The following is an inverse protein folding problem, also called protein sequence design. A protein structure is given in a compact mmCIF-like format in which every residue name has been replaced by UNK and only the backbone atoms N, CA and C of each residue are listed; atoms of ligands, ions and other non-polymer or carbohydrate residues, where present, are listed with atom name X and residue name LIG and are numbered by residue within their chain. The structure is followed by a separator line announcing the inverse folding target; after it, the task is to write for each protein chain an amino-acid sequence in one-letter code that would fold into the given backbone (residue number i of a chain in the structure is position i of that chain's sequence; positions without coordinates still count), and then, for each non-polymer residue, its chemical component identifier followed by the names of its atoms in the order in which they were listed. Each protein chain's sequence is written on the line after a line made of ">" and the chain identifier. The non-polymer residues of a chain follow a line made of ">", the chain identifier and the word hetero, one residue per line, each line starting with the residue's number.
data_IF_379069460688
#
_entry.id   IF_379069460688
#
_cell.length_a   1.000
_cell.length_b   1.000
_cell.length_c   1.000
_cell.angle_alpha   90.00
_cell.angle_beta   90.00
_cell.angle_gamma   90.00
#
_symmetry.space_group_name_H-M   'P 1'
#
loop_
_entity.id
_entity.type
_entity.pdbx_description
1 polymer ?
#
# COMPACT_ATOMS: atom_id res chain seq x y z
N UNK A 1 -39.80 -45.59 9.28
CA UNK A 1 -38.76 -44.92 10.06
C UNK A 1 -37.54 -44.65 9.49
N UNK A 2 -36.74 -45.99 8.98
CA UNK A 2 -35.56 -46.31 7.92
C UNK A 2 -35.76 -45.24 7.01
N UNK A 3 -36.87 -45.18 5.79
CA UNK A 3 -37.12 -44.27 4.79
C UNK A 3 -36.75 -43.19 5.01
N UNK A 4 -37.46 -42.93 6.27
CA UNK A 4 -37.14 -41.34 6.23
C UNK A 4 -36.15 -40.92 7.00
N UNK A 5 -35.44 -41.60 7.26
CA UNK A 5 -33.86 -41.35 7.75
C UNK A 5 -32.91 -41.33 6.92
N UNK A 6 -32.95 -42.53 5.81
CA UNK A 6 -32.22 -42.51 4.88
C UNK A 6 -32.92 -41.21 3.84
N UNK A 7 -33.79 -40.45 3.80
CA UNK A 7 -33.95 -39.52 3.06
C UNK A 7 -33.50 -38.40 4.10
N UNK A 8 -34.06 -38.50 4.66
CA UNK A 8 -32.92 -37.26 5.80
C UNK A 8 -31.46 -37.10 5.38
N UNK A 9 -30.54 -38.31 5.61
CA UNK A 9 -29.05 -38.51 5.07
C UNK A 9 -28.72 -38.01 4.00
N UNK A 10 -29.47 -38.43 2.63
CA UNK A 10 -29.72 -37.94 1.66
C UNK A 10 -29.52 -36.48 1.48
N UNK A 11 -30.92 -35.90 1.74
CA UNK A 11 -30.68 -34.25 1.93
C UNK A 11 -29.72 -33.74 2.67
N UNK A 12 -29.37 -34.14 3.49
CA UNK A 12 -28.04 -33.55 4.19
C UNK A 12 -26.50 -33.85 3.30
N UNK A 13 -26.50 -34.76 2.74
CA UNK A 13 -25.47 -35.11 2.14
C UNK A 13 -25.14 -34.08 0.43
N UNK A 14 -26.84 -34.11 -0.05
CA UNK A 14 -26.48 -33.08 -1.04
C UNK A 14 -26.64 -31.83 -0.77
N UNK A 15 -27.31 -31.02 0.86
CA UNK A 15 -26.53 -29.80 0.82
C UNK A 15 -25.56 -29.61 1.02
N UNK A 16 -24.51 -30.54 1.81
CA UNK A 16 -23.30 -30.65 2.03
C UNK A 16 -22.27 -30.47 0.43
N UNK A 17 -22.50 -31.35 -0.64
CA UNK A 17 -21.97 -31.51 -1.73
C UNK A 17 -22.36 -30.28 -2.08
N UNK A 18 -23.45 -29.60 -2.31
CA UNK A 18 -23.48 -27.97 -2.67
C UNK A 18 -23.27 -26.91 -1.81
N UNK A 19 -23.14 -27.19 -0.44
CA UNK A 19 -22.72 -26.22 0.16
C UNK A 19 -20.83 -26.28 -0.42
N UNK A 20 -20.30 -27.06 -0.12
CA UNK A 20 -18.80 -27.21 -0.30
C UNK A 20 -18.72 -26.86 -2.49
N UNK A 21 -19.56 -27.20 -3.07
CA UNK A 21 -19.46 -26.46 -4.16
C UNK A 21 -19.20 -25.01 -4.09
N UNK A 22 -20.40 -24.63 -3.63
CA UNK A 22 -20.25 -22.81 -3.47
C UNK A 22 -19.38 -22.65 -2.92
N UNK A 23 -18.95 -23.14 -1.84
CA UNK A 23 -17.69 -22.35 -1.04
C UNK A 23 -16.62 -22.76 -2.01
N UNK A 24 -16.30 -23.47 -2.91
CA UNK A 24 -15.20 -23.52 -3.74
C UNK A 24 -15.30 -22.94 -4.99
N UNK A 25 -16.25 -22.84 -5.51
CA UNK A 25 -16.64 -22.57 -7.22
C UNK A 25 -17.79 -21.02 -7.10
N UNK A 26 -18.10 -20.69 -5.99
CA UNK A 26 -19.52 -19.78 -6.05
C UNK A 26 -20.64 -20.34 -6.92
N UNK A 27 -21.53 -19.47 -7.33
CA UNK A 27 -22.44 -19.78 -7.60
C UNK A 27 -23.26 -18.76 -8.49
N UNK A 28 -24.20 -19.64 -9.61
CA UNK A 28 -24.77 -18.30 -10.58
C UNK A 28 -25.46 -17.16 -10.36
N UNK A 29 -26.23 -17.49 -9.07
CA UNK A 29 -27.29 -16.23 -8.15
C UNK A 29 -26.60 -15.44 -7.37
N UNK A 30 -25.60 -15.43 -7.18
CA UNK A 30 -24.63 -14.95 -6.07
C UNK A 30 -23.89 -13.66 -6.99
N UNK A 31 -23.20 -14.90 -7.78
CA UNK A 31 -22.98 -13.95 -9.16
C UNK A 31 -23.31 -12.85 -10.05
N UNK A 32 -24.52 -13.16 -10.29
CA UNK A 32 -25.65 -12.43 -10.93
C UNK A 32 -25.96 -10.91 -9.21
N UNK A 33 -26.29 -11.19 -8.75
CA UNK A 33 -26.48 -10.38 -7.36
C UNK A 33 -25.36 -9.44 -7.03
N UNK A 34 -23.69 -10.30 -7.04
CA UNK A 34 -22.68 -9.51 -6.82
C UNK A 34 -22.60 -8.45 -8.36
N UNK A 35 -22.74 -8.83 -9.72
CA UNK A 35 -22.82 -8.18 -10.94
C UNK A 35 -23.72 -6.70 -10.25
N UNK A 36 -24.68 -7.25 -10.25
CA UNK A 36 -25.96 -6.25 -10.32
C UNK A 36 -25.85 -5.14 -9.38
N UNK A 37 -25.09 -5.47 -7.82
CA UNK A 37 -24.37 -4.54 -6.95
C UNK A 37 -23.26 -3.75 -7.39
N UNK A 38 -22.38 -3.85 -8.12
CA UNK A 38 -21.62 -3.44 -9.01
C UNK A 38 -21.81 -2.24 -9.70
N UNK A 39 -22.93 -3.17 -10.63
CA UNK A 39 -23.56 -1.84 -11.64
C UNK A 39 -23.91 -0.91 -10.95
N UNK A 40 -25.12 -1.15 -9.94
CA UNK A 40 -25.78 -0.21 -9.01
C UNK A 40 -24.74 1.09 -8.46
N UNK A 41 -23.76 0.54 -7.66
CA UNK A 41 -22.37 0.68 -7.29
C UNK A 41 -22.06 2.20 -8.38
N UNK A 42 -21.63 1.82 -9.20
CA UNK A 42 -20.15 2.75 -10.13
C UNK A 42 -21.33 3.40 -10.59
N UNK A 43 -23.03 3.31 -10.91
CA UNK A 43 -24.20 4.44 -11.22
C UNK A 43 -23.75 5.70 -10.48
N UNK A 44 -24.28 5.07 -8.98
CA UNK A 44 -24.27 5.92 -7.96
C UNK A 44 -22.98 6.58 -7.62
N UNK A 45 -21.90 5.91 -7.73
CA UNK A 45 -20.71 6.68 -6.92
C UNK A 45 -20.13 7.56 -8.43
N UNK A 46 -20.01 6.91 -9.60
CA UNK A 46 -19.46 7.69 -10.63
C UNK A 46 -20.47 7.92 -11.67
N UNK A 47 -21.69 8.68 -11.83
CA UNK A 47 -22.49 8.73 -12.78
C UNK A 47 -22.28 9.22 -14.13
N UNK A 48 -20.52 10.05 -13.95
CA UNK A 48 -20.74 10.38 -15.72
C UNK A 48 -19.79 9.88 -16.25
N UNK A 49 -19.29 8.54 -15.50
CA UNK A 49 -18.32 7.76 -16.70
C UNK A 49 -19.27 6.77 -16.84
N UNK A 50 -19.09 6.33 -17.87
CA UNK A 50 -19.39 5.32 -18.46
C UNK A 50 -18.57 3.81 -18.06
N UNK A 51 -19.00 2.91 -17.55
CA UNK A 51 -17.97 2.04 -16.55
C UNK A 51 -19.08 0.63 -16.85
N UNK A 52 -18.51 -0.36 -17.40
CA UNK A 52 -18.82 -1.16 -17.84
C UNK A 52 -18.47 -2.39 -16.86
N UNK A 53 -19.07 -3.59 -16.57
CA UNK A 53 -18.97 -4.42 -15.08
C UNK A 53 -19.08 -5.36 -16.20
N UNK A 54 -17.74 -6.20 -16.31
CA UNK A 54 -17.62 -7.71 -16.98
C UNK A 54 -16.80 -8.35 -16.09
N UNK A 55 -16.69 -10.07 -16.47
CA UNK A 55 -15.71 -10.66 -16.53
C UNK A 55 -15.80 -11.24 -14.85
N UNK A 56 -16.79 -11.57 -14.19
CA UNK A 56 -17.16 -11.74 -13.10
C UNK A 56 -16.40 -13.36 -12.61
N UNK A 57 -15.34 -13.51 -11.56
CA UNK A 57 -14.78 -14.70 -11.53
C UNK A 57 -15.22 -14.90 -9.60
N UNK A 58 -15.15 -15.74 -9.25
CA UNK A 58 -15.07 -15.89 -7.94
C UNK A 58 -13.94 -16.62 -7.24
N UNK A 59 -13.38 -15.85 -6.57
CA UNK A 59 -12.46 -16.27 -5.92
C UNK A 59 -12.49 -16.89 -4.34
N UNK A 60 -12.34 -17.95 -4.10
CA UNK A 60 -12.33 -18.61 -3.00
C UNK A 60 -11.41 -18.58 -1.80
N UNK A 61 -10.42 -18.14 -2.20
CA UNK A 61 -9.33 -17.55 -1.33
C UNK A 61 -10.08 -16.29 -0.30
N UNK A 62 -10.35 -15.21 -0.70
CA UNK A 62 -10.80 -14.74 -0.01
C UNK A 62 -12.34 -14.55 -0.37
N UNK A 63 -13.60 -15.10 -0.68
CA UNK A 63 -14.38 -15.53 -0.91
C UNK A 63 -15.07 -14.22 -1.20
N UNK A 64 -14.66 -13.98 -2.48
CA UNK A 64 -15.46 -12.92 -3.03
C UNK A 64 -15.26 -12.95 -4.87
N UNK A 65 -16.53 -12.11 -5.08
CA UNK A 65 -16.31 -12.17 -6.62
C UNK A 65 -15.68 -10.94 -6.96
N UNK A 66 -14.81 -11.26 -7.88
CA UNK A 66 -13.79 -9.77 -9.01
C UNK A 66 -14.48 -10.08 -10.09
N UNK A 67 -14.58 -8.89 -10.51
CA UNK A 67 -15.03 -8.30 -11.52
C UNK A 67 -14.30 -7.02 -12.28
N UNK A 68 -14.21 -7.00 -13.75
CA UNK A 68 -13.68 -6.12 -14.19
C UNK A 68 -14.67 -5.12 -14.41
N UNK A 69 -14.00 -3.70 -14.07
CA UNK A 69 -14.31 -2.41 -14.24
C UNK A 69 -14.11 -1.63 -15.35
N UNK A 70 -14.44 -1.52 -16.76
CA UNK A 70 -13.64 -0.82 -17.77
C UNK A 70 -14.20 0.46 -17.77
N UNK A 71 -13.51 1.07 -17.96
CA UNK A 71 -13.65 2.89 -18.26
C UNK A 71 -12.48 3.35 -18.95
N UNK A 72 -13.19 4.11 -20.63
CA UNK A 72 -12.03 4.68 -21.12
C UNK A 72 -10.84 3.63 -21.42
N UNK A 73 -11.13 2.79 -21.64
CA UNK A 73 -9.91 1.36 -22.37
C UNK A 73 -9.30 1.16 -21.04
N UNK A 74 -9.19 1.38 -20.22
CA UNK A 74 -8.69 1.16 -18.73
C UNK A 74 -9.36 0.08 -17.95
N UNK A 75 -8.89 -1.13 -17.26
CA UNK A 75 -9.48 -1.99 -16.64
C UNK A 75 -9.61 -1.64 -15.03
N UNK A 76 -9.87 -1.96 -14.49
CA UNK A 76 -10.28 -1.82 -12.80
C UNK A 76 -10.55 -2.70 -12.11
N UNK A 77 -10.28 -3.62 -11.25
CA UNK A 77 -10.46 -4.47 -10.46
C UNK A 77 -12.12 -4.44 -9.71
N UNK A 78 -12.81 -4.55 -9.49
CA UNK A 78 -14.09 -4.63 -8.41
C UNK A 78 -14.70 -5.94 -7.87
N UNK A 79 -14.37 -5.65 -6.27
CA UNK A 79 -14.68 -7.05 -5.28
C UNK A 79 -16.42 -7.02 -5.02
N UNK A 80 -16.80 -7.99 -4.58
CA UNK A 80 -18.01 -8.02 -3.59
C UNK A 80 -17.51 -9.16 -2.80
N UNK A 81 -18.31 -8.91 -1.45
CA UNK A 81 -18.88 -9.75 -0.41
C UNK A 81 -19.56 -10.80 -0.27
N UNK A 82 -20.38 -11.80 -0.26
CA UNK A 82 -21.40 -11.73 0.53
C UNK A 82 -22.32 -12.69 -0.78
N UNK A 83 -23.66 -13.44 -0.20
CA UNK A 83 -24.75 -14.39 -1.13
C UNK A 83 -25.78 -13.15 -0.96
N UNK A 84 -26.51 -12.83 -0.44
CA UNK A 84 -28.12 -12.43 -1.11
C UNK A 84 -27.90 -11.01 -1.24
N UNK A 85 -27.22 -10.30 0.15
CA UNK A 85 -26.68 -8.68 -0.29
C UNK A 85 -25.79 -8.33 -0.28
N UNK A 86 -24.28 -8.34 -1.43
CA UNK A 86 -23.10 -8.39 -1.59
C UNK A 86 -22.86 -6.85 -1.28
N UNK A 87 -21.30 -6.87 -0.61
CA UNK A 87 -21.02 -5.57 -0.46
C UNK A 87 -19.58 -5.29 -1.23
N UNK A 88 -19.70 -4.32 -2.06
CA UNK A 88 -18.84 -3.65 -2.36
C UNK A 88 -17.13 -3.80 -1.32
N UNK A 89 -16.03 -4.65 -1.76
CA UNK A 89 -14.87 -4.42 -0.71
C UNK A 89 -13.45 -4.47 -1.84
N UNK A 90 -13.86 -4.10 -3.00
CA UNK A 90 -12.78 -3.26 -3.41
C UNK A 90 -12.83 -2.20 -4.91
N UNK A 91 -12.85 -1.59 -4.88
CA UNK A 91 -12.94 -0.44 -5.81
C UNK A 91 -11.70 0.23 -6.63
N UNK A 92 -11.30 -0.88 -7.70
CA UNK A 92 -10.14 -0.50 -8.22
C UNK A 92 -9.55 0.97 -8.85
N UNK A 93 -11.29 1.88 -9.09
CA UNK A 93 -11.00 2.71 -9.81
C UNK A 93 -10.80 3.86 -8.63
N UNK A 94 -10.65 4.24 -7.52
CA UNK A 94 -10.91 4.76 -6.47
C UNK A 94 -9.78 4.27 -5.94
N UNK A 95 -8.91 3.50 -6.18
CA UNK A 95 -7.94 3.06 -5.55
C UNK A 95 -6.76 3.35 -6.97
N UNK A 96 -6.77 3.03 -7.66
CA UNK A 96 -5.72 3.71 -8.76
C UNK A 96 -5.45 5.77 -8.83
N UNK A 97 -6.79 5.74 -8.32
CA UNK A 97 -7.14 7.65 -8.41
C UNK A 97 -6.24 7.84 -6.77
N UNK A 98 -6.36 7.30 -5.92
CA UNK A 98 -5.95 7.47 -4.46
C UNK A 98 -4.13 7.05 -4.95
N UNK A 99 -3.64 5.98 -5.33
CA UNK A 99 -2.23 5.85 -6.03
C UNK A 99 -2.04 6.81 -6.87
N UNK A 100 -2.26 7.41 -7.74
CA UNK A 100 -2.38 8.48 -8.67
C UNK A 100 -1.52 10.24 -7.21
N UNK A 101 -3.03 10.37 -6.35
CA UNK A 101 -2.66 11.04 -5.70
C UNK A 101 -1.64 11.35 -4.82
N UNK A 102 -1.21 9.73 -4.13
CA UNK A 102 -0.22 9.53 -2.83
C UNK A 102 0.97 9.63 -3.97
N UNK A 103 1.19 9.47 -5.10
CA UNK A 103 2.65 9.85 -6.23
C UNK A 103 2.85 10.98 -6.29
N UNK A 104 1.93 11.37 -6.49
CA UNK A 104 1.72 13.29 -6.42
C UNK A 104 2.43 14.12 -5.27
N UNK A 105 1.77 13.81 -4.52
CA UNK A 105 2.26 14.61 -2.94
C UNK A 105 3.58 13.51 -2.04
N UNK A 106 3.54 12.09 -2.92
CA UNK A 106 4.86 11.72 -1.97
C UNK A 106 6.52 12.50 -2.73
N UNK A 107 5.85 12.35 -4.47
CA UNK A 107 6.81 13.32 -5.21
C UNK A 107 7.50 14.64 -4.55
N UNK A 108 6.73 15.38 -4.34
CA UNK A 108 6.56 16.87 -3.71
C UNK A 108 7.38 16.75 -2.00
N UNK A 109 6.87 15.75 -1.62
CA UNK A 109 7.33 15.76 -0.42
C UNK A 109 8.91 15.37 -0.06
N UNK A 110 8.96 14.26 -1.03
CA UNK A 110 10.17 14.17 -1.66
C UNK A 110 11.37 14.84 -1.82
N UNK A 111 10.85 15.62 -2.87
CA UNK A 111 11.78 16.98 -3.47
C UNK A 111 12.12 18.17 -2.14
N UNK A 112 11.08 17.75 -0.90
CA UNK A 112 11.36 19.24 -0.32
C UNK A 112 12.13 18.77 0.65
N UNK A 113 12.29 17.06 1.40
CA UNK A 113 12.87 16.31 2.13
C UNK A 113 14.46 16.29 1.34
N UNK A 114 15.14 16.25 0.30
CA UNK A 114 16.12 16.18 -0.09
C UNK A 114 16.53 17.62 -0.21
N UNK A 115 15.86 18.50 -0.58
CA UNK A 115 16.32 19.77 -0.52
C UNK A 115 16.84 20.66 0.70
N UNK A 116 15.86 20.20 1.73
CA UNK A 116 16.85 20.58 3.28
C UNK A 116 18.13 19.52 3.61
N UNK A 117 17.61 18.16 2.90
CA UNK A 117 18.81 17.17 3.77
C UNK A 117 19.96 17.44 2.99
N UNK A 118 20.08 17.69 1.31
CA UNK A 118 21.13 18.06 0.62
C UNK A 118 22.05 19.07 1.35
N UNK A 119 21.78 20.21 2.13
CA UNK A 119 22.50 21.31 2.59
C UNK A 119 23.15 20.68 3.88
N UNK A 120 22.83 19.66 4.89
CA UNK A 120 23.27 19.46 6.20
C UNK A 120 23.97 18.03 5.55
N UNK A 121 23.29 17.17 4.85
CA UNK A 121 24.15 15.77 4.87
C UNK A 121 24.82 15.75 3.70
N UNK A 122 25.82 16.23 3.24
CA UNK A 122 27.11 16.10 1.74
C UNK A 122 27.17 14.61 1.25
N UNK A 123 26.59 13.46 2.18
CA UNK A 123 26.91 12.21 1.12
C UNK A 123 25.42 11.82 1.00
N UNK A 124 24.43 12.53 1.26
CA UNK A 124 22.82 12.17 0.69
C UNK A 124 22.72 11.74 -0.47
N UNK A 125 22.34 10.38 -1.15
CA UNK A 125 22.34 9.77 -2.06
C UNK A 125 20.98 9.69 -3.00
N UNK A 126 19.81 9.68 -2.07
CA UNK A 126 18.35 10.24 -2.04
C UNK A 126 17.34 10.38 -1.01
N UNK A 127 16.08 10.74 -1.09
CA UNK A 127 15.28 10.17 0.02
C UNK A 127 13.97 9.84 -0.62
N UNK A 128 13.19 8.71 -0.01
CA UNK A 128 12.21 8.84 -0.42
C UNK A 128 11.01 9.33 1.03
N UNK A 129 9.74 10.09 0.52
CA UNK A 129 8.99 9.92 1.58
C UNK A 129 7.60 9.18 0.80
N UNK A 130 6.89 8.53 1.92
CA UNK A 130 5.70 7.51 1.56
C UNK A 130 4.60 8.63 3.35
N UNK A 131 3.49 8.78 2.22
CA UNK A 131 2.46 8.71 3.09
C UNK A 131 1.59 8.20 2.50
N UNK A 132 0.81 7.46 4.28
CA UNK A 132 -0.01 6.37 4.07
C UNK A 132 -1.70 7.07 4.18
N UNK A 133 -1.70 7.24 2.60
CA UNK A 133 -2.99 8.50 2.31
C UNK A 133 -4.35 7.02 1.80
N UNK A 134 -6.11 7.42 2.46
CA UNK A 134 -6.52 6.79 2.70
C UNK A 134 -7.75 7.19 1.38
N UNK A 135 -8.28 6.51 1.12
CA UNK A 135 -9.11 6.83 -0.22
C UNK A 135 -9.98 7.85 0.16
N UNK A 136 -9.70 9.14 -0.95
CA UNK A 136 -11.11 10.39 -0.72
C UNK A 136 -9.79 10.66 0.35
N UNK A 137 -9.14 11.05 1.48
CA UNK A 137 -8.58 11.92 1.82
C UNK A 137 -8.09 12.65 1.15
N UNK A 138 -7.38 12.84 0.25
CA UNK A 138 -6.70 14.27 -0.43
C UNK A 138 -6.96 13.99 -2.24
N UNK A 139 -6.80 14.75 -2.93
CA UNK A 139 -7.12 14.90 -4.16
C UNK A 139 -5.82 15.49 -5.14
N UNK A 140 -5.67 15.17 -6.31
CA UNK A 140 -4.82 15.42 -6.93
C UNK A 140 -4.25 17.08 -7.15
N UNK A 141 -5.04 17.79 -6.89
CA UNK A 141 -4.92 19.37 -6.69
C UNK A 141 -4.01 19.82 -5.16
N UNK A 142 -3.93 18.81 -4.42
CA UNK A 142 -3.78 18.88 -2.93
C UNK A 142 -1.83 18.87 -2.69
N UNK A 143 -1.49 20.26 -2.29
CA UNK A 143 0.22 20.57 -2.48
C UNK A 143 0.85 19.86 -1.24
N UNK A 144 1.89 19.49 -0.93
CA UNK A 144 2.60 18.82 -0.11
C UNK A 144 3.29 20.05 0.90
N UNK A 145 2.55 20.04 2.31
CA UNK A 145 3.04 20.99 3.29
C UNK A 145 2.81 19.97 4.45
N UNK A 146 3.73 20.00 5.61
CA UNK A 146 4.26 19.41 6.81
C UNK A 146 3.00 19.11 7.45
N UNK A 147 1.73 19.67 7.26
CA UNK A 147 0.86 19.24 8.26
C UNK A 147 -0.18 18.06 7.75
N UNK A 148 0.45 17.73 6.12
CA UNK A 148 -0.27 16.82 5.72
C UNK A 148 0.26 15.31 6.79
N UNK A 149 1.43 15.00 6.93
CA UNK A 149 1.71 14.16 7.68
C UNK A 149 1.18 13.75 8.96
N UNK A 150 0.72 14.80 9.47
CA UNK A 150 0.17 14.78 11.05
C UNK A 150 -1.50 14.14 10.45
N UNK A 151 -1.96 13.99 9.32
CA UNK A 151 -3.41 13.71 8.32
C UNK A 151 -3.14 12.02 8.10
N UNK A 152 -1.95 12.21 7.47
CA UNK A 152 -1.58 11.09 6.60
C UNK A 152 -0.46 10.38 7.54
N UNK A 153 0.25 9.10 8.43
CA UNK A 153 1.22 9.31 8.58
C UNK A 153 2.46 9.05 7.57
N UNK A 154 3.48 9.49 7.95
CA UNK A 154 4.93 9.72 6.55
C UNK A 154 5.52 8.32 7.16
N UNK A 155 6.14 7.62 6.37
CA UNK A 155 7.58 6.86 6.39
C UNK A 155 8.69 7.54 5.69
N UNK A 156 9.93 7.70 5.67
CA UNK A 156 10.98 8.08 4.92
C UNK A 156 11.88 6.98 5.11
N UNK A 157 12.32 6.79 3.76
CA UNK A 157 13.66 5.98 3.28
C UNK A 157 14.68 6.64 3.00
N UNK A 158 15.97 6.77 3.44
CA UNK A 158 17.32 7.56 2.97
C UNK A 158 18.33 6.60 2.60
N UNK A 159 18.99 7.62 1.77
CA UNK A 159 19.90 6.24 1.08
C UNK A 159 21.34 7.45 1.66
N UNK A 160 22.52 7.06 2.20
CA UNK A 160 23.59 7.89 2.38
C UNK A 160 24.85 6.88 2.07
N UNK A 161 25.89 7.35 1.07
CA UNK A 161 27.16 6.84 0.68
C UNK A 161 28.20 6.56 1.93
N UNK A 162 28.11 5.84 2.37
CA UNK A 162 28.66 5.58 3.35
C UNK A 162 30.37 4.44 2.83
N UNK A 163 30.69 4.93 1.62
CA UNK A 163 32.12 4.16 1.19
C UNK A 163 33.41 5.11 2.25
N UNK A 164 34.26 3.95 2.94
CA UNK A 164 35.05 4.10 3.74
C UNK A 164 34.36 4.93 5.20
N UNK A 165 33.29 4.81 5.52
CA UNK A 165 33.19 4.38 6.74
C UNK A 165 32.77 3.71 7.77
N UNK A 166 33.58 3.97 8.94
CA UNK A 166 33.07 3.21 10.00
C UNK A 166 31.46 3.05 10.52
N UNK A 167 30.98 2.04 11.00
CA UNK A 167 30.14 1.97 11.53
C UNK A 167 29.54 3.19 12.42
N UNK A 168 30.32 3.58 13.17
CA UNK A 168 30.04 4.83 14.57
C UNK A 168 30.16 6.25 13.74
N UNK A 169 30.72 6.03 12.31
CA UNK A 169 30.33 7.29 11.52
C UNK A 169 29.05 6.96 11.13
N UNK A 170 28.31 6.06 10.45
CA UNK A 170 27.19 5.95 9.82
C UNK A 170 25.97 6.68 10.73
N UNK A 171 26.26 5.78 11.71
CA UNK A 171 25.62 6.03 13.06
C UNK A 171 25.37 7.99 13.31
N UNK A 172 26.44 8.68 13.15
CA UNK A 172 26.40 9.68 13.14
C UNK A 172 25.89 10.69 12.00
N UNK A 173 26.13 10.55 10.96
CA UNK A 173 25.27 10.42 9.72
C UNK A 173 24.11 10.45 9.68
N UNK A 174 23.66 9.28 10.14
CA UNK A 174 22.27 8.82 10.63
C UNK A 174 21.32 9.86 11.49
N UNK A 175 22.20 10.19 12.84
CA UNK A 175 21.95 11.07 13.64
C UNK A 175 21.21 12.80 12.71
N UNK A 176 22.62 12.76 12.10
CA UNK A 176 22.35 14.22 11.52
C UNK A 176 21.07 14.36 10.56
N UNK A 177 20.80 13.67 9.80
CA UNK A 177 19.06 13.29 9.13
C UNK A 177 18.61 13.51 10.18
N UNK A 178 18.27 12.60 10.96
CA UNK A 178 17.25 13.15 12.17
C UNK A 178 17.23 14.23 12.47
N UNK A 179 18.23 14.75 13.07
CA UNK A 179 18.30 16.36 13.38
C UNK A 179 17.70 17.22 12.70
N UNK A 180 18.50 17.21 11.37
CA UNK A 180 17.78 18.23 9.87
C UNK A 180 16.45 17.58 9.87
N UNK A 181 15.72 16.82 9.91
CA UNK A 181 14.21 16.53 9.62
C UNK A 181 13.36 17.00 10.68
N UNK A 182 13.99 16.83 12.13
CA UNK A 182 13.30 17.34 13.52
C UNK A 182 13.45 18.88 13.58
N UNK A 183 14.27 19.47 13.19
CA UNK A 183 14.71 20.75 12.89
C UNK A 183 13.98 21.37 12.04
N UNK A 184 13.51 21.38 10.89
CA UNK A 184 12.71 21.56 9.74
C UNK A 184 11.44 21.48 9.98
N UNK A 185 10.78 20.67 10.69
CA UNK A 185 9.55 20.47 11.54
C UNK A 185 9.18 19.44 10.73
N UNK A 186 9.71 18.23 10.04
CA UNK A 186 9.08 17.47 9.79
C UNK A 186 8.74 15.68 10.42
N UNK A 187 7.22 16.29 10.50
CA UNK A 187 6.52 14.60 10.92
C UNK A 187 6.50 13.76 10.14
N UNK A 188 7.11 12.62 11.03
CA UNK A 188 6.74 11.33 10.71
C UNK A 188 6.46 9.84 11.46
N UNK A 189 5.94 8.83 11.28
CA UNK A 189 5.96 7.68 12.10
C UNK A 189 7.21 6.74 12.17
N UNK A 190 7.66 6.79 11.18
CA UNK A 190 9.50 6.06 11.21
C UNK A 190 10.12 6.20 10.07
N UNK A 191 11.86 5.94 10.32
CA UNK A 191 12.51 6.04 8.89
C UNK A 191 13.12 4.99 9.21
N UNK A 192 13.55 4.55 7.97
CA UNK A 192 15.08 4.31 7.68
C UNK A 192 16.31 4.87 6.74
N UNK A 193 17.67 4.78 7.50
CA UNK A 193 18.84 5.06 6.59
C UNK A 193 19.36 3.58 5.98
N UNK A 194 19.78 3.66 5.23
CA UNK A 194 20.55 2.63 4.53
C UNK A 194 21.77 3.28 4.00
N UNK A 195 22.55 3.11 5.01
CA UNK A 195 24.19 3.51 4.45
C UNK A 195 25.36 2.44 3.48
N UNK A 196 25.13 2.60 1.96
CA UNK A 196 25.57 2.51 0.81
C UNK A 196 26.98 2.51 1.09
N UNK A 197 27.37 0.76 0.55
CA UNK A 197 28.80 0.80 0.38
C UNK A 197 28.91 1.38 -1.30
N UNK A 198 29.98 1.71 -2.37
CA UNK A 198 29.70 1.96 -3.93
C UNK A 198 30.49 0.66 -4.34
N UNK A 199 30.05 0.27 -4.90
CA UNK A 199 30.75 -1.25 -5.90
C UNK A 199 32.05 -0.75 -6.25
N UNK A 200 33.08 -1.34 -6.87
CA UNK A 200 34.18 -0.87 -7.31
C UNK A 200 34.38 -0.15 -8.45
N UNK A 201 33.02 -0.11 -9.55
CA UNK A 201 32.73 0.78 -10.76
C UNK A 201 32.22 2.04 -10.07
N UNK A 202 32.24 2.43 -8.50
CA UNK A 202 31.70 3.81 -8.63
C UNK A 202 30.08 3.99 -8.54
N UNK A 203 29.67 2.46 -8.84
CA UNK A 203 28.33 2.66 -8.64
C UNK A 203 27.44 2.30 -7.01
N UNK A 204 26.46 2.21 -7.33
CA UNK A 204 25.52 1.94 -5.71
C UNK A 204 25.39 0.40 -5.63
N UNK A 205 26.50 0.06 -4.99
CA UNK A 205 26.77 -1.33 -4.47
C UNK A 205 25.80 -1.77 -3.47
N UNK A 206 25.65 -1.98 -2.47
CA UNK A 206 24.99 -3.06 -1.58
C UNK A 206 25.03 -1.92 0.40
N UNK A 207 24.01 -2.15 0.63
CA UNK A 207 23.32 -1.48 1.98
C UNK A 207 24.57 -2.11 2.81
N UNK A 208 25.43 -1.59 3.36
CA UNK A 208 26.44 -1.62 4.42
C UNK A 208 25.82 -1.76 5.65
N UNK A 209 25.08 -0.60 6.19
CA UNK A 209 24.48 -0.67 7.23
C UNK A 209 23.29 -0.10 7.39
N UNK A 210 22.06 -0.55 7.84
CA UNK A 210 21.22 -0.41 8.20
C UNK A 210 20.24 0.08 9.55
N UNK A 211 19.74 1.47 9.51
CA UNK A 211 19.25 2.28 11.07
C UNK A 211 17.85 2.59 10.94
N UNK A 212 17.15 1.75 11.83
CA UNK A 212 15.66 2.66 11.62
C UNK A 212 16.18 3.41 12.63
N UNK A 213 14.79 4.37 12.61
CA UNK A 213 14.76 5.75 13.61
C UNK A 213 13.36 5.85 13.55
N UNK A 214 13.30 7.01 14.70
CA UNK A 214 12.00 7.36 15.36
C UNK A 214 12.50 9.02 15.28
N UNK A 215 11.17 9.68 15.26
CA UNK A 215 11.77 11.24 15.85
C UNK A 215 12.18 11.14 17.09
N UNK A 216 11.46 10.59 18.10
CA UNK A 216 12.14 11.02 19.40
C UNK A 216 13.15 10.90 20.11
N UNK A 217 13.85 9.21 19.39
CA UNK A 217 14.69 8.60 19.89
C UNK A 217 16.18 8.75 19.02
N UNK A 218 17.03 9.16 19.65
CA UNK A 218 18.59 9.52 19.43
C UNK A 218 18.87 8.41 19.02
N UNK A 219 19.97 8.48 17.66
CA UNK A 219 20.55 7.37 16.80
C UNK A 219 21.74 7.17 17.53
N UNK A 220 21.87 5.82 18.21
CA UNK A 220 23.06 5.08 18.79
C UNK A 220 24.24 4.44 18.10
N UNK A 221 25.54 4.42 18.27
CA UNK A 221 26.17 3.82 17.25
C UNK A 221 25.78 1.98 17.29
N UNK A 222 25.00 1.62 18.14
CA UNK A 222 24.76 -0.04 18.46
C UNK A 222 23.18 0.37 17.32
N UNK A 223 22.65 1.10 17.18
CA UNK A 223 21.40 1.33 16.07
C UNK A 223 21.65 0.66 14.90
N UNK A 224 23.20 1.20 14.18
CA UNK A 224 23.57 0.54 12.90
C UNK A 224 23.01 -1.24 13.28
N UNK A 225 22.89 -1.55 11.90
CA UNK A 225 22.55 -3.17 11.68
C UNK A 225 23.82 -3.09 10.71
N UNK A 226 24.71 -3.93 10.80
CA UNK A 226 25.51 -4.51 9.68
C UNK A 226 25.37 -5.20 9.11
N UNK A 227 25.29 -5.55 7.31
CA UNK A 227 24.24 -6.30 6.76
C UNK A 227 25.44 -6.67 6.13
N UNK A 228 26.61 -6.63 6.59
CA UNK A 228 27.99 -6.84 5.33
C UNK A 228 27.72 -7.03 3.94
N UNK A 229 28.66 -7.90 3.05
CA UNK A 229 28.91 -8.16 1.84
C UNK A 229 29.34 -9.72 1.91
#
# INVERSE_FOLDING_TARGET
>A
MKKLVFGLLAIALFGCGLYIYHVWFGDPFSKNAAEQKLVSYVKQTYPKKEIKITNGVYNAKTSEYVFEATSQSHRYPMCTKGFLHPKVTCDGIEEAYTESVSKHVNEEATKAIEADLKKAVPRLIKADAALSIENGQFTLDTKWNKQLAEKAPMSITIQLDASGLSKTDAAKMAETVRKTLNEKGYTYSNGTIDCMQKDGNGGIGYVKYSIDFLSKAAIQSNDAEELGS
#
